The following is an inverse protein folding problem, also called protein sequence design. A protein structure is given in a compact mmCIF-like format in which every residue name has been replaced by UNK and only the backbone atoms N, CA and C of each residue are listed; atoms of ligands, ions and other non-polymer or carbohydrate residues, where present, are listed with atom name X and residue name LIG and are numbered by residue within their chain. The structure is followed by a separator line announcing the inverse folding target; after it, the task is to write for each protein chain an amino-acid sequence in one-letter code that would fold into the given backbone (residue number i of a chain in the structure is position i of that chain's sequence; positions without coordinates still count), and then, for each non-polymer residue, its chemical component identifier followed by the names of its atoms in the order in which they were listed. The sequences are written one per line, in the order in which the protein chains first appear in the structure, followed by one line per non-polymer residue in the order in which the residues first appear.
data_IF_963354797247
#
_entry.id   IF_963354797247
#
_cell.length_a   1.000
_cell.length_b   1.000
_cell.length_c   1.000
_cell.angle_alpha   90.00
_cell.angle_beta   90.00
_cell.angle_gamma   90.00
#
_symmetry.space_group_name_H-M   'P 1'
#
loop_
_entity.id
_entity.type
_entity.pdbx_description
1 polymer ?
#
# COMPACT_ATOMS: atom_id res chain seq x y z
N UNK A 1 70.83 24.25 -0.05
CA UNK A 1 70.62 23.44 -1.68
C UNK A 1 69.49 23.65 -2.28
N UNK A 2 69.49 24.96 -2.99
CA UNK A 2 69.18 25.64 -4.18
C UNK A 2 68.79 24.04 -5.20
N UNK A 3 67.49 23.31 -5.05
CA UNK A 3 67.44 22.76 -6.36
C UNK A 3 66.87 23.89 -7.44
N UNK A 4 67.82 23.77 -8.69
CA UNK A 4 67.69 24.23 -10.39
C UNK A 4 66.18 23.54 -10.55
N UNK A 5 65.33 24.28 -10.94
CA UNK A 5 64.07 23.84 -11.34
C UNK A 5 64.56 23.60 -12.53
N UNK A 6 64.25 22.31 -13.04
CA UNK A 6 64.36 22.65 -14.48
C UNK A 6 63.52 23.06 -14.96
N UNK A 7 63.94 24.14 -16.26
CA UNK A 7 62.86 24.19 -17.25
C UNK A 7 62.39 23.48 -18.21
N UNK A 8 61.65 23.59 -18.05
CA UNK A 8 60.37 22.37 -19.52
C UNK A 8 60.13 23.06 -20.66
N UNK A 9 59.88 22.43 -22.15
CA UNK A 9 59.50 22.97 -23.16
C UNK A 9 58.65 22.81 -23.48
N UNK A 10 57.33 23.80 -23.62
CA UNK A 10 56.21 22.69 -24.34
C UNK A 10 56.23 22.57 -25.12
N UNK A 11 55.42 21.20 -25.70
CA UNK A 11 55.81 20.86 -27.09
C UNK A 11 54.55 21.50 -27.77
N UNK A 12 53.71 22.05 -27.74
CA UNK A 12 52.47 23.28 -28.20
C UNK A 12 53.31 24.21 -28.63
N UNK A 13 53.53 25.08 -27.71
CA UNK A 13 54.09 26.24 -28.17
C UNK A 13 55.53 26.70 -28.25
N UNK A 14 56.24 26.23 -27.64
CA UNK A 14 57.87 26.23 -27.77
C UNK A 14 58.08 26.60 -26.63
N UNK A 15 57.24 27.28 -26.22
CA UNK A 15 57.56 27.91 -24.06
C UNK A 15 58.15 27.34 -23.18
N UNK A 16 59.28 27.77 -22.69
CA UNK A 16 59.97 27.17 -21.44
C UNK A 16 58.77 27.39 -20.33
N UNK A 17 58.72 26.67 -19.42
CA UNK A 17 57.95 26.57 -18.20
C UNK A 17 58.21 25.28 -17.24
N UNK A 18 57.69 26.09 -15.92
CA UNK A 18 58.74 24.73 -14.99
C UNK A 18 57.71 23.99 -14.83
N UNK A 19 56.48 23.80 -15.42
CA UNK A 19 55.14 23.25 -14.86
C UNK A 19 54.31 22.68 -15.98
N UNK A 20 54.18 21.25 -16.63
CA UNK A 20 53.64 20.30 -17.80
C UNK A 20 51.87 20.31 -16.97
N UNK A 21 50.73 20.15 -17.82
CA UNK A 21 49.60 19.99 -17.23
C UNK A 21 49.02 19.76 -18.34
N UNK A 22 48.95 18.09 -18.38
CA UNK A 22 48.72 17.35 -19.49
C UNK A 22 49.55 17.42 -20.67
N UNK A 23 50.82 17.17 -20.30
CA UNK A 23 51.92 17.49 -21.36
C UNK A 23 52.00 18.93 -21.88
N UNK A 24 51.22 19.91 -21.85
CA UNK A 24 51.68 21.37 -22.52
C UNK A 24 51.47 22.55 -21.52
N UNK A 25 52.40 23.62 -21.44
CA UNK A 25 52.36 24.87 -20.68
C UNK A 25 50.92 24.90 -20.38
N UNK A 26 50.45 25.65 -18.93
CA UNK A 26 49.16 26.43 -18.70
C UNK A 26 48.65 26.95 -19.49
N UNK A 27 48.80 28.25 -20.44
CA UNK A 27 48.25 28.89 -21.52
C UNK A 27 47.81 27.71 -22.55
N UNK A 28 48.41 27.12 -23.06
CA UNK A 28 47.98 25.70 -23.89
C UNK A 28 46.93 24.70 -23.65
N UNK A 29 47.25 24.42 -22.02
CA UNK A 29 46.09 23.94 -21.01
C UNK A 29 45.20 24.66 -21.47
N UNK A 30 44.60 25.54 -20.89
CA UNK A 30 43.45 26.16 -20.63
C UNK A 30 43.03 26.80 -21.87
N UNK A 31 43.62 27.06 -23.03
CA UNK A 31 42.57 27.55 -24.46
C UNK A 31 42.00 25.94 -25.27
N UNK A 32 42.32 24.59 -24.60
CA UNK A 32 41.66 23.17 -25.17
C UNK A 32 41.32 22.72 -23.71
N UNK A 33 41.26 23.40 -22.46
CA UNK A 33 40.51 22.80 -21.54
C UNK A 33 38.94 23.05 -21.36
N UNK A 34 38.11 22.05 -21.53
CA UNK A 34 36.99 22.19 -21.15
C UNK A 34 36.77 21.47 -19.55
N UNK A 35 36.02 22.29 -18.48
CA UNK A 35 35.55 21.91 -17.52
C UNK A 35 34.66 20.51 -17.22
N UNK A 36 33.52 20.86 -18.22
CA UNK A 36 32.63 19.66 -18.35
C UNK A 36 32.35 19.63 -19.77
N UNK A 37 31.32 18.40 -19.76
CA UNK A 37 30.49 18.77 -21.15
C UNK A 37 29.27 18.44 -21.04
N UNK A 38 28.15 19.25 -21.91
CA UNK A 38 27.28 18.86 -21.70
C UNK A 38 26.08 18.83 -23.12
N UNK A 39 25.06 17.99 -23.96
CA UNK A 39 24.69 18.43 -25.22
C UNK A 39 23.87 19.17 -24.50
N UNK A 40 23.70 20.56 -26.04
CA UNK A 40 22.74 21.26 -26.31
C UNK A 40 21.29 20.76 -26.10
N UNK A 41 20.94 19.71 -26.28
CA UNK A 41 19.62 19.46 -26.15
C UNK A 41 19.54 17.81 -26.00
N UNK A 42 18.66 17.45 -24.46
CA UNK A 42 18.83 16.80 -23.67
C UNK A 42 17.03 15.73 -24.17
N UNK A 43 16.74 14.33 -24.16
CA UNK A 43 15.59 14.07 -24.54
C UNK A 43 15.61 13.40 -23.38
N UNK A 44 14.16 13.38 -22.55
CA UNK A 44 13.57 12.13 -21.90
C UNK A 44 12.07 12.06 -22.13
N UNK A 45 11.52 11.16 -21.16
CA UNK A 45 10.32 10.31 -21.88
C UNK A 45 9.37 10.20 -20.52
N UNK A 46 8.19 10.81 -19.85
CA UNK A 46 7.71 10.63 -18.93
C UNK A 46 6.13 10.37 -19.64
N UNK A 47 5.51 9.53 -18.30
CA UNK A 47 4.39 9.17 -18.90
C UNK A 47 3.53 10.49 -18.57
N UNK A 48 2.32 10.61 -19.23
CA UNK A 48 1.40 11.90 -19.81
C UNK A 48 0.34 11.36 -19.01
N UNK A 49 0.25 10.27 -18.15
CA UNK A 49 -0.87 9.84 -16.54
C UNK A 49 -0.37 9.90 -15.50
N UNK A 50 0.89 8.75 -15.19
CA UNK A 50 1.36 8.70 -13.91
C UNK A 50 2.38 9.75 -13.68
N UNK A 51 3.14 10.15 -15.24
CA UNK A 51 4.61 11.10 -14.35
C UNK A 51 6.03 9.67 -14.14
N UNK A 52 5.60 8.77 -14.24
CA UNK A 52 7.03 7.78 -14.76
C UNK A 52 7.51 8.15 -15.75
N UNK A 53 8.97 7.84 -15.59
CA UNK A 53 9.85 7.83 -16.33
C UNK A 53 10.26 6.53 -17.40
N UNK A 54 10.50 6.94 -18.57
CA UNK A 54 11.38 6.02 -19.03
C UNK A 54 12.74 6.12 -19.11
N UNK A 55 13.46 5.03 -18.76
CA UNK A 55 14.80 5.05 -19.15
C UNK A 55 15.62 3.31 -19.07
N UNK A 56 16.55 3.39 -19.76
CA UNK A 56 17.10 1.78 -19.88
C UNK A 56 16.32 1.10 -20.29
N UNK A 57 15.33 1.14 -20.92
CA UNK A 57 14.38 0.30 -21.62
C UNK A 57 13.32 -0.06 -20.73
N UNK A 58 13.09 0.39 -19.20
CA UNK A 58 11.97 0.54 -18.76
C UNK A 58 11.56 1.68 -18.01
N UNK A 59 9.97 1.71 -17.59
CA UNK A 59 9.56 3.03 -16.85
C UNK A 59 9.71 2.74 -15.11
N UNK A 60 10.03 3.68 -14.51
CA UNK A 60 10.63 3.93 -13.25
C UNK A 60 9.33 5.04 -12.81
N UNK A 61 9.17 4.67 -11.57
CA UNK A 61 8.18 5.59 -10.90
C UNK A 61 8.92 6.78 -10.41
N UNK A 62 8.73 8.28 -10.90
CA UNK A 62 8.96 9.60 -9.99
C UNK A 62 8.03 10.54 -9.85
N UNK A 63 8.24 10.97 -8.54
CA UNK A 63 7.27 11.80 -8.15
C UNK A 63 7.07 13.19 -8.82
N UNK A 64 8.11 13.56 -9.65
CA UNK A 64 7.84 15.03 -10.11
C UNK A 64 8.83 15.36 -11.50
N UNK A 65 7.87 15.47 -12.35
CA UNK A 65 8.46 15.61 -14.14
C UNK A 65 9.73 16.26 -13.87
N UNK A 66 10.41 17.84 -12.54
CA UNK A 66 11.59 18.47 -12.94
C UNK A 66 12.44 17.27 -11.91
N UNK A 67 11.90 17.06 -11.09
CA UNK A 67 12.99 16.11 -10.58
C UNK A 67 13.77 14.48 -11.74
N UNK A 68 13.03 14.54 -12.77
CA UNK A 68 13.30 13.92 -13.41
C UNK A 68 14.06 14.49 -14.78
N UNK A 69 13.68 15.30 -14.96
CA UNK A 69 14.43 16.32 -15.72
C UNK A 69 16.10 16.57 -15.58
N UNK A 70 15.78 17.06 -13.94
CA UNK A 70 17.22 17.02 -13.54
C UNK A 70 18.30 15.80 -13.23
N UNK A 71 17.74 15.43 -12.74
CA UNK A 71 18.35 13.28 -12.95
C UNK A 71 18.60 13.27 -14.10
N UNK A 72 18.06 13.34 -15.08
CA UNK A 72 18.56 12.89 -16.55
C UNK A 72 19.78 14.08 -17.03
N UNK A 73 19.83 15.27 -16.58
CA UNK A 73 20.60 16.57 -16.98
C UNK A 73 21.99 16.05 -16.06
N UNK A 74 21.68 15.85 -14.51
CA UNK A 74 23.10 15.27 -13.88
C UNK A 74 24.05 14.33 -14.70
N UNK A 75 23.39 12.95 -14.94
CA UNK A 75 23.25 12.05 -15.77
C UNK A 75 24.05 12.36 -17.27
N UNK A 76 23.62 13.09 -17.87
CA UNK A 76 24.48 13.29 -19.21
C UNK A 76 25.92 14.46 -19.07
N UNK A 77 25.73 14.96 -17.65
CA UNK A 77 26.79 15.83 -17.59
C UNK A 77 28.14 15.20 -17.67
N UNK A 78 28.82 15.14 -18.50
CA UNK A 78 30.62 14.58 -18.45
C UNK A 78 31.66 15.97 -17.62
N UNK A 79 32.13 15.35 -16.17
CA UNK A 79 32.81 16.32 -15.53
C UNK A 79 34.11 16.00 -16.01
N UNK A 80 35.50 17.07 -16.23
CA UNK A 80 37.17 16.80 -16.49
C UNK A 80 36.98 15.57 -15.34
N UNK A 81 38.04 14.51 -15.49
CA UNK A 81 38.45 13.66 -14.73
C UNK A 81 39.35 13.90 -13.63
N UNK A 82 40.15 14.99 -14.05
CA UNK A 82 41.01 15.52 -13.07
C UNK A 82 40.51 17.23 -12.23
N UNK A 83 39.21 17.50 -12.19
CA UNK A 83 38.65 18.53 -11.75
C UNK A 83 37.73 18.09 -10.08
N UNK A 84 38.32 19.03 -9.58
CA UNK A 84 37.87 18.64 -7.94
C UNK A 84 36.88 19.38 -7.65
N UNK A 85 35.68 18.81 -7.95
CA UNK A 85 34.14 19.80 -8.31
C UNK A 85 33.97 20.33 -6.39
N UNK A 86 33.67 21.67 -6.39
CA UNK A 86 33.63 22.43 -5.06
C UNK A 86 31.93 22.77 -5.03
N UNK A 87 31.38 22.93 -6.03
CA UNK A 87 30.03 23.33 -6.15
C UNK A 87 29.25 22.80 -7.38
N UNK A 88 27.90 21.78 -7.49
CA UNK A 88 27.61 21.99 -8.49
C UNK A 88 25.94 22.59 -8.40
N UNK A 89 25.65 23.36 -9.12
CA UNK A 89 24.02 23.87 -8.94
C UNK A 89 23.20 23.89 -10.44
N UNK A 90 22.00 23.17 -10.31
CA UNK A 90 21.02 22.86 -11.44
C UNK A 90 19.98 23.84 -11.16
N UNK A 91 19.36 24.74 -12.00
CA UNK A 91 18.29 25.59 -12.53
C UNK A 91 17.59 25.50 -13.09
N UNK A 92 16.28 25.01 -12.96
CA UNK A 92 15.32 24.74 -14.57
C UNK A 92 14.43 25.31 -14.28
N UNK A 93 14.38 26.22 -15.83
CA UNK A 93 13.44 27.10 -15.67
C UNK A 93 12.54 25.76 -17.41
N UNK A 94 11.16 25.86 -16.18
CA UNK A 94 9.83 25.19 -17.17
C UNK A 94 9.41 26.03 -18.16
N UNK A 95 9.85 25.67 -19.48
CA UNK A 95 8.87 26.31 -20.55
C UNK A 95 7.78 26.47 -21.21
N UNK A 96 7.71 25.41 -20.88
CA UNK A 96 6.17 24.51 -21.44
C UNK A 96 6.27 22.90 -21.03
N UNK A 97 4.93 22.20 -20.87
CA UNK A 97 5.10 21.00 -20.60
C UNK A 97 5.56 20.02 -20.65
N UNK A 98 6.47 20.32 -22.19
CA UNK A 98 6.86 19.61 -22.73
C UNK A 98 8.39 19.72 -22.96
N UNK A 99 9.00 21.32 -22.38
CA UNK A 99 10.04 22.07 -22.48
C UNK A 99 10.76 22.57 -21.23
N UNK A 100 12.08 22.13 -21.13
CA UNK A 100 12.57 23.02 -20.12
C UNK A 100 13.78 23.39 -20.43
N UNK A 101 14.79 24.68 -19.71
CA UNK A 101 16.12 25.26 -20.23
C UNK A 101 16.43 24.88 -18.51
N UNK A 102 17.41 24.19 -18.53
CA UNK A 102 18.06 23.87 -17.31
C UNK A 102 19.85 24.55 -17.19
N UNK A 103 19.93 25.47 -17.00
CA UNK A 103 21.03 26.15 -16.04
C UNK A 103 22.15 25.25 -15.37
N UNK A 104 23.25 25.14 -15.31
CA UNK A 104 24.16 24.11 -14.83
C UNK A 104 25.31 25.35 -14.54
N UNK A 105 25.25 25.57 -13.37
CA UNK A 105 26.40 26.11 -12.76
C UNK A 105 27.98 25.01 -12.20
N UNK A 106 28.82 24.91 -12.33
CA UNK A 106 30.25 24.52 -12.07
C UNK A 106 30.83 25.07 -11.78
N UNK A 107 31.50 24.82 -9.91
CA UNK A 107 32.80 25.34 -9.57
C UNK A 107 33.77 23.95 -8.96
N UNK A 108 34.87 24.64 -9.53
CA UNK A 108 35.50 23.42 -9.25
C UNK A 108 37.18 23.80 -9.06
N UNK A 109 38.16 23.13 -8.72
CA UNK A 109 39.69 23.54 -8.81
C UNK A 109 40.19 22.34 -9.53
N UNK A 110 41.32 22.39 -10.43
CA UNK A 110 42.14 21.62 -11.22
C UNK A 110 43.61 22.34 -11.39
N UNK A 111 44.52 21.10 -10.64
CA UNK A 111 45.85 21.63 -10.26
C UNK A 111 46.10 22.94 -9.41
N UNK A 112 45.39 23.25 -8.06
CA UNK A 112 45.03 24.45 -7.55
C UNK A 112 45.10 25.53 -8.46
N UNK A 113 43.57 25.77 -9.00
CA UNK A 113 43.29 26.66 -9.64
C UNK A 113 41.45 27.00 -9.77
N UNK A 114 40.84 27.65 -9.51
CA UNK A 114 39.94 27.82 -9.12
C UNK A 114 39.06 27.97 -10.50
N UNK A 115 38.07 27.56 -11.50
CA UNK A 115 37.32 27.44 -11.94
C UNK A 115 35.79 27.22 -11.81
N UNK A 116 35.05 28.48 -12.72
CA UNK A 116 33.59 28.48 -13.02
C UNK A 116 33.37 28.67 -14.58
N UNK A 117 32.43 27.06 -14.69
CA UNK A 117 31.57 27.45 -15.80
C UNK A 117 30.16 27.23 -15.74
N UNK A 118 29.86 27.70 -16.67
CA UNK A 118 28.18 27.93 -16.55
C UNK A 118 27.72 27.31 -18.00
N UNK A 119 26.75 26.23 -17.83
CA UNK A 119 26.31 25.67 -19.11
C UNK A 119 25.39 25.40 -19.22
N UNK A 120 24.28 25.56 -20.47
CA UNK A 120 22.47 25.84 -20.80
C UNK A 120 22.26 24.30 -21.44
N UNK A 121 21.51 24.07 -21.21
CA UNK A 121 20.68 23.34 -22.14
C UNK A 121 19.28 23.07 -22.08
N UNK A 122 19.29 22.75 -23.44
CA UNK A 122 17.37 22.44 -23.38
C UNK A 122 17.18 20.74 -23.03
N UNK A 123 15.85 20.62 -22.36
CA UNK A 123 15.78 19.14 -22.13
C UNK A 123 13.79 18.98 -22.59
N UNK A 124 14.25 18.25 -23.47
CA UNK A 124 12.84 18.26 -24.67
C UNK A 124 11.84 16.85 -23.67
N UNK A 125 10.95 16.78 -23.24
CA UNK A 125 9.96 16.10 -22.54
C UNK A 125 8.95 15.08 -23.52
N UNK A 126 9.49 14.26 -23.94
CA UNK A 126 8.19 13.85 -24.31
C UNK A 126 7.45 12.88 -23.72
N UNK A 127 6.34 13.25 -24.12
CA UNK A 127 4.82 12.59 -23.33
C UNK A 127 4.19 11.33 -24.39
N UNK A 128 4.47 10.13 -23.31
CA UNK A 128 3.48 8.87 -23.80
C UNK A 128 3.31 7.97 -22.63
N UNK A 129 2.55 6.82 -22.97
CA UNK A 129 1.86 6.66 -21.99
C UNK A 129 2.31 5.06 -21.44
N UNK A 130 2.77 4.81 -19.96
CA UNK A 130 3.47 3.51 -19.69
C UNK A 130 2.64 2.65 -19.62
N UNK A 131 3.19 1.44 -20.13
CA UNK A 131 3.14 0.13 -20.02
C UNK A 131 1.76 -0.33 -18.87
N UNK A 132 1.92 0.01 -17.63
CA UNK A 132 0.99 -0.01 -16.51
C UNK A 132 -0.52 0.89 -16.86
N UNK A 133 -0.35 2.44 -17.38
CA UNK A 133 -1.52 2.74 -17.25
C UNK A 133 -1.88 2.82 -19.04
N UNK A 134 -1.40 2.11 -20.28
CA UNK A 134 -1.80 1.06 -20.95
C UNK A 134 -2.73 0.19 -20.61
N UNK A 135 -2.34 -0.48 -19.98
CA UNK A 135 -2.87 -1.62 -19.81
C UNK A 135 -4.09 -1.76 -18.49
N UNK A 136 -4.21 -1.16 -17.86
CA UNK A 136 -5.26 -0.01 -16.83
C UNK A 136 -5.94 0.80 -17.49
N UNK A 137 -5.75 1.02 -18.47
CA UNK A 137 -6.96 1.91 -19.78
C UNK A 137 -7.60 0.82 -20.76
N UNK A 138 -6.78 -0.47 -20.81
CA UNK A 138 -7.50 -1.44 -21.43
C UNK A 138 -8.05 -2.36 -20.50
N UNK A 139 -8.11 -1.91 -19.52
CA UNK A 139 -9.18 -2.90 -18.20
C UNK A 139 -8.18 -4.30 -18.21
N UNK A 140 -7.39 -4.44 -18.36
CA UNK A 140 -6.02 -5.20 -18.04
C UNK A 140 -6.15 -5.80 -16.87
N UNK A 141 -6.51 -7.64 -16.57
CA UNK A 141 -6.24 -8.02 -15.46
C UNK A 141 -5.50 -9.77 -15.41
N UNK A 142 -4.92 -9.87 -14.50
CA UNK A 142 -4.91 -11.53 -14.65
C UNK A 142 -5.40 -12.30 -13.40
N UNK A 143 -5.69 -11.33 -12.30
CA UNK A 143 -6.85 -12.04 -11.26
C UNK A 143 -7.55 -11.04 -11.17
N UNK A 144 -8.94 -12.16 -10.43
CA UNK A 144 -10.18 -11.13 -9.96
C UNK A 144 -10.48 -11.93 -8.59
N UNK A 145 -10.51 -10.81 -7.81
CA UNK A 145 -10.68 -11.28 -5.77
C UNK A 145 -11.98 -11.09 -5.52
N UNK A 146 -12.31 -12.52 -5.64
CA UNK A 146 -14.12 -12.26 -5.04
C UNK A 146 -14.30 -12.04 -3.44
N UNK A 147 -14.67 -11.05 -2.95
CA UNK A 147 -14.84 -11.16 -1.67
C UNK A 147 -16.50 -11.16 -1.39
N UNK A 148 -16.48 -12.39 -0.81
CA UNK A 148 -17.78 -13.18 0.12
C UNK A 148 -17.93 -13.82 1.62
N UNK A 149 -19.29 -13.28 2.03
CA UNK A 149 -19.08 -14.12 3.16
C UNK A 149 -19.50 -15.37 3.68
N UNK A 150 -19.15 -16.53 3.92
CA UNK A 150 -20.48 -17.71 4.40
C UNK A 150 -21.29 -17.03 4.83
N UNK A 151 -22.26 -17.58 3.78
CA UNK A 151 -23.88 -17.69 4.57
C UNK A 151 -24.37 -16.15 4.76
N UNK A 152 -24.25 -15.50 4.48
CA UNK A 152 -24.59 -14.16 4.65
C UNK A 152 -23.97 -13.12 3.61
N UNK A 153 -24.23 -11.85 3.96
CA UNK A 153 -23.46 -10.46 2.72
C UNK A 153 -22.35 -10.22 3.96
N UNK A 154 -21.13 -9.91 3.16
CA UNK A 154 -20.44 -9.06 4.33
C UNK A 154 -21.07 -7.67 4.38
N UNK A 155 -20.48 -7.43 5.68
CA UNK A 155 -20.85 -5.82 6.17
C UNK A 155 -20.00 -4.48 5.39
N UNK A 156 -20.73 -3.55 5.85
CA UNK A 156 -19.90 -2.18 4.91
C UNK A 156 -18.89 -1.94 5.96
N UNK A 157 -18.23 -2.44 7.11
CA UNK A 157 -17.00 -2.16 7.69
C UNK A 157 -16.22 -3.22 7.44
N UNK A 158 -16.70 -4.89 7.11
CA UNK A 158 -15.56 -5.67 6.47
C UNK A 158 -15.55 -5.47 5.27
N UNK A 159 -16.47 -5.18 4.18
CA UNK A 159 -15.89 -4.40 2.64
C UNK A 159 -14.92 -2.86 2.68
N UNK A 160 -15.23 -1.81 3.86
CA UNK A 160 -14.41 -0.81 4.20
C UNK A 160 -12.90 -1.35 4.66
N UNK A 161 -12.99 -2.21 5.11
CA UNK A 161 -11.50 -3.20 5.96
C UNK A 161 -10.45 -4.06 4.56
N UNK A 162 -11.79 -4.34 3.80
CA UNK A 162 -10.97 -4.92 2.73
C UNK A 162 -10.52 -4.18 1.97
N UNK A 163 -11.07 -2.97 1.45
CA UNK A 163 -10.38 -2.22 0.70
C UNK A 163 -9.45 -1.84 1.15
N UNK A 164 -9.35 -0.91 1.71
CA UNK A 164 -8.19 -0.56 3.01
C UNK A 164 -7.19 -1.84 2.81
N UNK A 165 -7.33 -3.13 3.02
CA UNK A 165 -5.88 -4.03 2.89
C UNK A 165 -5.67 -4.02 1.34
N UNK A 166 -6.44 -3.84 0.63
CA UNK A 166 -6.55 -4.19 -0.87
C UNK A 166 -5.24 -3.41 -1.50
N UNK A 167 -5.67 -1.77 -1.16
CA UNK A 167 -4.94 -0.96 -1.56
C UNK A 167 -3.86 -0.56 -1.43
N UNK A 168 -3.65 -1.13 0.01
CA UNK A 168 -2.24 -0.71 1.39
C UNK A 168 -1.00 -1.61 0.78
N UNK A 169 -1.70 -3.09 0.14
CA UNK A 169 -0.83 -4.39 -0.49
C UNK A 169 -0.23 -3.97 -1.95
N UNK A 170 -1.91 -3.34 -2.52
CA UNK A 170 -1.03 -3.08 -3.88
C UNK A 170 0.18 -1.76 -3.90
N UNK A 171 0.17 -0.61 -2.76
CA UNK A 171 0.87 0.40 -3.11
C UNK A 171 2.46 -0.26 -2.56
N UNK A 172 2.30 -1.12 -1.67
CA UNK A 172 3.37 -1.76 -1.07
C UNK A 172 4.36 -2.70 -2.17
N UNK A 173 3.44 -3.48 -3.30
CA UNK A 173 4.04 -4.15 -4.04
C UNK A 173 4.52 -3.35 -5.27
N UNK A 174 3.51 -2.14 -5.80
CA UNK A 174 4.16 -1.35 -6.63
C UNK A 174 5.50 -0.60 -6.06
N UNK A 175 5.87 -0.34 -4.85
CA UNK A 175 7.26 0.38 -3.90
C UNK A 175 8.20 -0.45 -4.37
N UNK A 176 8.12 -1.68 -4.51
CA UNK A 176 8.69 -2.85 -4.74
C UNK A 176 9.08 -3.54 -6.02
N UNK A 177 8.59 -2.73 -7.35
CA UNK A 177 8.65 -2.70 -8.32
C UNK A 177 7.47 -3.50 -9.36
N UNK A 178 6.71 -4.06 -8.38
CA UNK A 178 5.76 -4.81 -9.32
C UNK A 178 4.86 -3.36 -9.72
N UNK A 179 4.94 -3.13 -11.06
CA UNK A 179 3.98 -2.26 -11.75
C UNK A 179 2.51 -2.47 -12.68
N UNK A 180 2.60 -4.03 -12.37
CA UNK A 180 1.25 -4.83 -12.24
C UNK A 180 0.01 -4.78 -11.22
N UNK A 181 0.71 -3.93 -10.24
CA UNK A 181 0.24 -4.07 -8.82
C UNK A 181 -0.69 -2.89 -8.55
N UNK A 182 -1.87 -3.09 -9.97
CA UNK A 182 -3.16 -1.95 -9.99
C UNK A 182 -4.28 -2.46 -10.10
N UNK A 183 -5.60 -1.98 -9.79
CA UNK A 183 -6.62 -2.32 -9.72
C UNK A 183 -7.31 -1.90 -11.02
N UNK A 184 -7.31 -2.29 -12.17
CA UNK A 184 -7.81 -2.04 -13.57
C UNK A 184 -9.46 -1.85 -13.36
N UNK A 185 -10.36 -2.78 -12.43
CA UNK A 185 -11.70 -2.44 -12.57
C UNK A 185 -12.43 -3.00 -11.05
N UNK A 186 -12.73 -2.55 -10.43
CA UNK A 186 -13.71 -2.83 -9.07
C UNK A 186 -15.29 -2.43 -9.28
N UNK A 187 -15.96 -3.74 -9.09
CA UNK A 187 -17.59 -3.75 -8.57
C UNK A 187 -17.76 -4.03 -7.29
N UNK A 188 -18.83 -3.26 -6.62
CA UNK A 188 -19.15 -3.84 -5.69
C UNK A 188 -21.11 -3.83 -5.58
N UNK A 189 -21.39 -4.77 -4.96
CA UNK A 189 -22.53 -5.46 -4.81
C UNK A 189 -22.85 -5.53 -3.44
N UNK A 190 -24.32 -6.15 -3.12
CA UNK A 190 -24.91 -6.38 -1.82
C UNK A 190 -24.34 -7.96 -1.52
N UNK A 191 -23.69 -8.82 -2.17
CA UNK A 191 -23.46 -10.04 -1.96
C UNK A 191 -21.91 -9.84 -1.68
N UNK A 192 -21.05 -9.01 -2.05
CA UNK A 192 -19.56 -8.62 -1.94
C UNK A 192 -19.18 -7.70 -2.90
N UNK A 193 -17.49 -7.39 -2.94
CA UNK A 193 -16.92 -6.63 -3.80
C UNK A 193 -16.11 -7.90 -4.73
N UNK A 194 -16.00 -7.67 -6.08
CA UNK A 194 -14.81 -8.07 -6.66
C UNK A 194 -13.77 -6.88 -7.38
N UNK A 195 -12.94 -7.27 -6.75
CA UNK A 195 -11.05 -6.95 -7.64
C UNK A 195 -10.66 -7.25 -8.85
N UNK A 196 -10.82 -6.63 -9.79
CA UNK A 196 -9.91 -7.13 -10.75
C UNK A 196 -8.67 -6.38 -10.91
N UNK A 197 -7.83 -7.22 -10.66
CA UNK A 197 -5.84 -7.13 -10.24
C UNK A 197 -4.75 -7.26 -11.48
N UNK A 198 -4.16 -6.07 -11.63
CA UNK A 198 -3.63 -6.47 -12.94
C UNK A 198 -2.26 -7.76 -12.61
N UNK A 199 -1.63 -8.28 -11.41
CA UNK A 199 -1.30 -9.45 -11.43
C UNK A 199 -1.40 -10.22 -10.20
N UNK A 200 -1.33 -11.40 -10.71
CA UNK A 200 -2.19 -12.83 -9.82
C UNK A 200 -1.11 -13.39 -9.04
N UNK A 201 0.43 -12.64 -8.58
CA UNK A 201 0.98 -12.55 -7.48
C UNK A 201 0.04 -11.57 -6.35
N UNK A 202 -0.41 -10.75 -7.12
CA UNK A 202 -0.58 -9.62 -6.15
C UNK A 202 -2.11 -10.05 -5.32
N UNK A 203 -2.45 -10.55 -6.21
CA UNK A 203 -4.15 -11.22 -5.82
C UNK A 203 -3.70 -12.50 -4.89
N UNK A 204 -2.97 -13.10 -4.87
CA UNK A 204 -2.42 -14.09 -3.87
C UNK A 204 -1.79 -13.85 -2.51
N UNK A 205 -1.04 -12.41 -2.55
CA UNK A 205 -1.00 -11.75 -1.37
C UNK A 205 -1.89 -11.13 -0.74
N UNK A 206 -2.57 -10.32 -1.24
CA UNK A 206 -3.61 -9.69 -0.81
C UNK A 206 -4.90 -11.06 -0.39
N UNK A 207 -5.06 -12.18 -0.71
CA UNK A 207 -5.79 -13.19 -0.13
C UNK A 207 -5.77 -13.53 1.20
N UNK A 208 -3.82 -13.63 0.98
CA UNK A 208 -3.46 -14.53 2.39
C UNK A 208 -3.22 -13.12 3.27
N UNK A 209 -3.87 -11.64 3.56
CA UNK A 209 -3.19 -11.06 3.68
C UNK A 209 -5.01 -10.57 4.76
N UNK A 210 -5.63 -10.59 3.63
CA UNK A 210 -7.46 -10.65 3.93
C UNK A 210 -7.71 -11.64 4.97
N UNK A 211 -7.67 -13.17 4.63
CA UNK A 211 -7.71 -14.27 5.43
C UNK A 211 -6.87 -14.04 6.51
N UNK A 212 -5.70 -13.94 6.88
CA UNK A 212 -5.02 -13.57 8.18
C UNK A 212 -5.89 -12.40 9.04
N UNK A 213 -6.16 -11.58 8.37
CA UNK A 213 -6.41 -9.95 9.56
C UNK A 213 -8.23 -10.53 9.55
N UNK A 214 -9.15 -10.92 8.97
CA UNK A 214 -10.34 -10.97 8.96
C UNK A 214 -10.77 -12.29 9.24
N UNK A 215 -10.52 -13.41 8.89
CA UNK A 215 -10.47 -14.82 9.30
C UNK A 215 -10.80 -15.24 7.71
N UNK A 216 -11.63 -16.50 8.15
CA UNK A 216 -12.45 -17.16 6.74
C UNK A 216 -10.85 -17.70 5.80
N UNK A 217 -11.07 -18.02 4.11
CA UNK A 217 -10.37 -18.90 3.69
C UNK A 217 -10.61 -18.54 2.38
N UNK A 218 -9.65 -18.68 1.26
CA UNK A 218 -9.97 -18.42 -0.03
C UNK A 218 -9.42 -19.45 -0.93
N UNK A 219 -9.97 -19.49 -2.26
CA UNK A 219 -9.45 -21.11 -2.86
C UNK A 219 -9.31 -20.00 -4.13
N UNK A 220 -8.26 -20.53 -4.97
CA UNK A 220 -8.11 -20.15 -6.25
C UNK A 220 -8.48 -20.83 -7.40
N UNK A 221 -9.50 -20.23 -8.14
CA UNK A 221 -9.50 -21.23 -9.70
C UNK A 221 -9.13 -20.44 -11.11
N UNK A 222 -8.15 -21.37 -11.55
CA UNK A 222 -7.17 -20.84 -12.81
C UNK A 222 -8.39 -20.94 -13.75
N UNK A 223 -8.62 -20.27 -14.89
CA UNK A 223 -9.36 -20.53 -16.19
C UNK A 223 -8.35 -19.97 -17.23
N UNK A 224 -8.16 -21.00 -18.40
CA UNK A 224 -7.25 -20.77 -19.68
C UNK A 224 -8.59 -19.29 -20.49
N UNK A 225 -7.83 -18.40 -20.41
CA UNK A 225 -8.26 -16.84 -21.24
C UNK A 225 -8.06 -17.28 -22.33
N UNK A 226 -6.85 -17.24 -22.69
CA UNK A 226 -6.23 -17.22 -24.26
C UNK A 226 -5.10 -17.40 -24.72
N UNK A 227 -4.59 -17.96 -25.81
CA UNK A 227 -2.98 -18.41 -26.09
C UNK A 227 -2.39 -17.18 -27.39
N UNK A 228 -1.06 -17.02 -26.41
CA UNK A 228 -0.25 -16.30 -27.18
C UNK A 228 1.15 -16.59 -27.51
N UNK A 229 1.85 -16.94 -28.87
CA UNK A 229 2.74 -17.80 -28.92
C UNK A 229 3.30 -19.15 -28.54
N UNK A 230 1.97 -19.98 -28.56
CA UNK A 230 2.05 -21.39 -27.86
C UNK A 230 2.33 -21.25 -26.72
N UNK A 231 1.85 -20.13 -25.97
CA UNK A 231 1.92 -19.91 -24.35
C UNK A 231 0.32 -19.84 -24.02
N UNK A 232 -0.15 -20.58 -23.06
CA UNK A 232 -1.84 -20.63 -22.46
C UNK A 232 -1.27 -19.09 -21.59
N UNK A 233 -2.25 -18.22 -21.77
CA UNK A 233 -2.51 -17.36 -20.87
C UNK A 233 -3.86 -17.86 -19.70
N UNK A 234 -3.24 -17.86 -18.65
CA UNK A 234 -4.54 -18.12 -17.04
C UNK A 234 -5.22 -17.08 -17.07
N UNK A 235 -6.11 -16.55 -16.19
CA UNK A 235 -7.08 -15.89 -15.15
C UNK A 235 -7.30 -16.58 -14.47
N UNK A 236 -7.01 -15.95 -13.02
CA UNK A 236 -7.38 -16.83 -12.10
C UNK A 236 -8.54 -16.22 -11.47
N UNK A 237 -9.48 -16.99 -11.12
CA UNK A 237 -10.67 -16.39 -9.85
C UNK A 237 -9.72 -16.77 -8.53
N UNK A 238 -9.86 -15.97 -7.36
CA UNK A 238 -9.82 -15.69 -5.92
C UNK A 238 -11.05 -15.51 -5.40
N UNK A 239 -11.54 -16.55 -4.69
CA UNK A 239 -12.61 -16.87 -4.24
C UNK A 239 -12.38 -16.50 -2.51
N UNK A 240 -12.66 -14.93 -2.12
CA UNK A 240 -12.75 -15.18 -0.48
C UNK A 240 -13.57 -14.90 0.13
N UNK A 241 -13.73 -15.94 1.15
CA UNK A 241 -15.03 -16.29 1.84
C UNK A 241 -14.69 -15.78 3.33
N UNK A 242 -15.12 -14.61 4.30
CA UNK A 242 -15.31 -14.36 5.48
C UNK A 242 -15.98 -14.79 6.16
N UNK A 243 -15.60 -15.40 7.45
CA UNK A 243 -16.32 -16.18 8.46
C UNK A 243 -18.06 -16.14 8.22
N UNK A 244 -18.74 -17.04 8.60
CA UNK A 244 -19.81 -16.87 8.82
C UNK A 244 -20.67 -16.09 10.38
N UNK A 245 -19.83 -15.78 11.24
CA UNK A 245 -19.93 -14.88 12.85
C UNK A 245 -19.33 -14.13 12.47
N UNK A 246 -20.02 -12.96 13.21
CA UNK A 246 -18.61 -11.92 13.27
C UNK A 246 -18.79 -11.28 14.56
N UNK A 247 -17.48 -10.06 15.00
CA UNK A 247 -17.49 -9.83 16.25
C UNK A 247 -18.83 -9.19 16.54
N UNK A 248 -19.19 -9.76 17.79
CA UNK A 248 -20.51 -9.22 18.42
C UNK A 248 -21.64 -9.91 18.50
N UNK A 249 -21.72 -10.86 17.88
CA UNK A 249 -22.59 -12.34 17.20
C UNK A 249 -22.33 -13.24 19.07
N UNK A 250 -23.90 -12.97 19.03
CA UNK A 250 -24.55 -14.08 20.17
C UNK A 250 -24.60 -15.59 19.65
N UNK A 251 -24.01 -16.58 19.82
CA UNK A 251 -23.68 -17.73 19.42
C UNK A 251 -24.65 -19.20 20.57
N UNK A 252 -25.52 -19.68 20.76
CA UNK A 252 -25.07 -20.96 21.60
C UNK A 252 -24.17 -21.87 21.02
N UNK A 253 -23.50 -22.75 22.13
CA UNK A 253 -22.41 -23.70 21.31
C UNK A 253 -21.74 -24.67 22.46
N UNK A 254 -21.82 -25.75 22.71
CA UNK A 254 -21.80 -26.70 23.69
C UNK A 254 -22.49 -26.61 25.03
N UNK A 255 -23.61 -26.19 24.96
CA UNK A 255 -24.39 -25.31 26.14
C UNK A 255 -24.01 -24.13 26.60
N UNK A 256 -23.30 -23.24 26.63
CA UNK A 256 -22.65 -22.34 26.60
C UNK A 256 -22.99 -20.87 25.82
N UNK A 257 -23.66 -19.89 26.30
CA UNK A 257 -24.22 -18.71 25.39
C UNK A 257 -22.64 -17.79 25.02
N UNK A 258 -22.21 -17.74 23.80
CA UNK A 258 -20.62 -17.36 23.82
C UNK A 258 -20.85 -16.26 22.86
N UNK A 259 -20.34 -14.77 23.30
CA UNK A 259 -20.18 -13.94 22.58
C UNK A 259 -19.15 -13.66 21.74
N UNK A 260 -19.37 -13.72 19.80
CA UNK A 260 -17.85 -13.71 19.55
C UNK A 260 -16.99 -11.95 20.14
N UNK A 261 -15.93 -12.58 19.81
CA UNK A 261 -15.21 -11.10 20.34
C UNK A 261 -13.81 -10.82 18.85
N UNK A 262 -13.27 -12.30 18.24
CA UNK A 262 -13.09 -11.75 17.09
C UNK A 262 -12.59 -13.40 16.40
N UNK A 263 -12.66 -13.36 15.14
CA UNK A 263 -12.85 -14.27 14.17
C UNK A 263 -11.64 -14.24 13.36
N UNK A 264 -10.24 -14.26 13.59
CA UNK A 264 -9.23 -14.38 12.50
C UNK A 264 -9.07 -16.27 12.15
N UNK A 265 -7.77 -16.65 12.86
CA UNK A 265 -7.69 -17.94 12.26
C UNK A 265 -8.54 -18.66 13.61
N UNK A 266 -8.62 -18.43 14.64
CA UNK A 266 -9.79 -18.65 15.53
C UNK A 266 -11.01 -17.93 16.16
N UNK A 267 -11.73 -18.62 16.17
CA UNK A 267 -12.91 -17.63 17.20
C UNK A 267 -12.33 -17.51 18.38
N UNK A 268 -12.11 -16.43 18.61
CA UNK A 268 -12.00 -15.55 20.29
C UNK A 268 -13.36 -15.46 20.80
N UNK A 269 -14.26 -16.46 21.82
CA UNK A 269 -15.38 -15.64 22.53
C UNK A 269 -15.14 -15.74 23.68
N UNK A 270 -16.32 -15.31 24.20
CA UNK A 270 -16.43 -15.02 25.74
C UNK A 270 -17.83 -15.50 26.36
N UNK A 271 -17.80 -16.52 27.30
CA UNK A 271 -18.72 -17.07 27.92
C UNK A 271 -19.54 -15.78 28.71
N UNK A 272 -21.07 -15.26 27.90
CA UNK A 272 -21.64 -14.80 28.69
C UNK A 272 -22.14 -14.71 30.15
N UNK A 273 -22.28 -15.65 30.55
CA UNK A 273 -22.84 -16.50 31.95
C UNK A 273 -21.69 -16.61 33.29
N UNK A 274 -20.28 -16.80 32.27
CA UNK A 274 -19.24 -16.79 33.47
C UNK A 274 -17.96 -16.10 32.95
N UNK A 275 -18.10 -15.02 32.11
CA UNK A 275 -16.80 -14.34 31.69
C UNK A 275 -15.78 -15.06 31.21
N UNK A 276 -15.81 -16.24 31.03
CA UNK A 276 -14.70 -17.37 30.33
C UNK A 276 -14.24 -16.99 29.21
N UNK A 277 -13.00 -16.93 28.89
CA UNK A 277 -12.82 -16.35 27.18
C UNK A 277 -13.09 -18.44 26.67
N UNK A 278 -13.19 -18.05 25.95
CA UNK A 278 -13.76 -19.37 24.91
C UNK A 278 -13.05 -19.44 23.45
N UNK A 279 -11.71 -20.21 23.33
CA UNK A 279 -10.88 -20.05 21.96
C UNK A 279 -11.57 -21.05 21.18
N UNK A 280 -12.11 -21.59 19.85
CA UNK A 280 -12.81 -22.57 19.23
C UNK A 280 -12.03 -22.68 17.42
N UNK A 281 -12.30 -23.66 17.13
CA UNK A 281 -11.55 -23.65 15.70
C UNK A 281 -12.85 -22.81 14.78
N UNK A 282 -12.78 -22.15 13.59
CA UNK A 282 -13.28 -21.64 13.01
C UNK A 282 -14.82 -22.82 12.45
N UNK A 283 -14.40 -24.02 11.92
CA UNK A 283 -15.19 -24.97 11.67
C UNK A 283 -16.48 -25.61 12.70
N UNK A 284 -16.04 -25.28 14.29
CA UNK A 284 -16.25 -25.55 15.30
C UNK A 284 -17.76 -24.81 15.52
N UNK A 285 -17.15 -23.41 15.69
CA UNK A 285 -18.15 -22.34 15.61
C UNK A 285 -19.24 -22.17 14.66
N UNK A 286 -18.86 -22.58 13.29
CA UNK A 286 -19.49 -22.40 12.10
C UNK A 286 -20.97 -23.44 12.36
N UNK A 287 -20.72 -24.44 13.24
CA UNK A 287 -22.13 -25.34 13.80
C UNK A 287 -22.93 -24.93 14.89
N UNK A 288 -22.10 -23.75 15.61
CA UNK A 288 -22.88 -23.04 16.44
C UNK A 288 -24.63 -22.42 15.98
N UNK A 289 -25.15 -22.50 16.64
CA UNK A 289 -26.87 -22.02 16.73
C UNK A 289 -26.85 -20.16 16.62
N UNK A 290 -27.16 -19.28 15.98
CA UNK A 290 -26.93 -18.10 15.89
C UNK A 290 -28.45 -17.80 17.31
N UNK A 291 -28.06 -17.09 18.16
CA UNK A 291 -28.99 -16.64 18.43
C UNK A 291 -29.18 -14.87 18.76
N UNK A 292 -28.63 -13.91 17.92
CA UNK A 292 -29.17 -12.62 17.73
C UNK A 292 -27.25 -11.84 18.14
N UNK A 293 -27.41 -10.31 18.08
CA UNK A 293 -26.92 -9.38 17.72
C UNK A 293 -27.71 -8.24 19.14
N UNK A 294 -26.69 -7.72 19.22
CA UNK A 294 -27.00 -6.30 20.32
C UNK A 294 -27.92 -5.78 19.58
N UNK A 295 -27.75 -5.27 18.61
CA UNK A 295 -29.90 -4.44 17.83
C UNK A 295 -30.61 -5.33 17.72
N UNK A 296 -30.38 -6.80 18.08
CA UNK A 296 -31.98 -7.36 18.25
C UNK A 296 -32.23 -7.43 19.68
N UNK A 297 -31.72 -6.83 20.41
CA UNK A 297 -31.93 -6.66 22.27
C UNK A 297 -32.97 -5.78 22.32
N UNK A 298 -33.76 -6.25 23.23
CA UNK A 298 -35.24 -5.19 23.77
C UNK A 298 -34.80 -5.13 25.07
N UNK A 299 -34.94 -4.21 25.52
CA UNK A 299 -34.65 -3.18 27.04
C UNK A 299 -35.67 -3.99 28.18
N UNK A 300 -35.26 -4.81 29.54
CA UNK A 300 -35.92 -5.38 30.05
C UNK A 300 -35.38 -4.69 31.23
N UNK A 301 -36.42 -4.79 32.44
CA UNK A 301 -36.23 -3.94 33.52
C UNK A 301 -35.93 -5.12 35.03
N UNK A 302 -34.66 -4.75 35.69
CA UNK A 302 -33.95 -5.11 36.59
C UNK A 302 -34.40 -5.20 37.67
N UNK A 303 -35.54 -6.45 38.13
CA UNK A 303 -36.64 -5.52 39.40
C UNK A 303 -35.81 -6.43 40.64
N UNK A 304 -34.87 -7.01 40.33
CA UNK A 304 -33.69 -7.27 41.71
C UNK A 304 -32.83 -7.90 41.56
N UNK A 305 -31.52 -7.70 42.11
CA UNK A 305 -30.28 -8.14 42.46
C UNK A 305 -30.17 -9.21 43.88
N UNK A 306 -29.44 -10.44 43.53
CA UNK A 306 -28.98 -11.84 44.68
C UNK A 306 -27.82 -11.78 44.21
N UNK A 307 -26.94 -12.27 45.15
CA UNK A 307 -25.63 -13.19 44.78
C UNK A 307 -25.46 -13.27 43.59
N UNK A 308 -25.91 -14.26 43.49
CA UNK A 308 -25.71 -15.57 42.44
C UNK A 308 -26.68 -15.15 41.00
N UNK A 309 -27.90 -14.51 41.53
CA UNK A 309 -29.14 -14.58 40.44
C UNK A 309 -29.35 -13.10 40.03
N UNK A 310 -30.18 -12.46 39.13
CA UNK A 310 -31.31 -11.56 38.70
C UNK A 310 -32.33 -11.95 38.58
N UNK A 311 -33.12 -11.17 38.92
CA UNK A 311 -34.52 -10.39 38.43
C UNK A 311 -34.52 -9.65 37.20
N UNK A 312 -35.23 -10.54 35.68
CA UNK A 312 -35.92 -9.18 34.93
C UNK A 312 -37.20 -9.56 34.84
N UNK A 313 -37.57 -8.63 34.53
CA UNK A 313 -38.92 -8.58 33.50
C UNK A 313 -38.78 -8.07 32.32
N UNK A 314 -39.88 -9.86 31.60
CA UNK A 314 -40.16 -9.79 30.41
C UNK A 314 -40.50 -8.70 29.74
N UNK A 315 -40.24 -7.92 29.00
CA UNK A 315 -41.22 -6.66 28.43
C UNK A 315 -42.38 -7.65 27.55
N UNK A 316 -42.28 -8.75 27.08
CA UNK A 316 -43.17 -9.01 26.30
C UNK A 316 -44.59 -9.59 26.91
N UNK A 317 -44.05 -10.44 28.37
CA UNK A 317 -45.26 -11.35 28.85
C UNK A 317 -45.31 -10.29 29.96
N UNK A 318 -44.63 -9.47 30.38
CA UNK A 318 -44.45 -8.59 32.33
C UNK A 318 -44.40 -9.94 33.13
N UNK A 319 -43.77 -10.90 32.78
CA UNK A 319 -43.63 -11.50 34.06
C UNK A 319 -42.24 -11.44 34.88
N UNK A 320 -41.44 -12.34 35.49
CA UNK A 320 -40.74 -11.82 36.13
C UNK A 320 -39.99 -13.17 36.11
N UNK A 321 -38.67 -13.66 35.53
CA UNK A 321 -37.63 -14.12 35.55
C UNK A 321 -36.46 -13.95 35.85
N UNK A 322 -36.19 -14.94 36.88
CA UNK A 322 -34.71 -15.15 37.62
C UNK A 322 -34.10 -16.08 36.63
N UNK A 323 -32.65 -15.21 36.17
CA UNK A 323 -31.41 -15.72 35.60
C UNK A 323 -30.30 -15.65 36.56
N UNK A 324 -29.26 -16.37 35.92
CA UNK A 324 -28.11 -16.01 36.62
C UNK A 324 -27.38 -15.04 36.35
N UNK A 325 -26.53 -14.31 36.99
CA UNK A 325 -26.46 -12.73 37.29
C UNK A 325 -24.87 -13.04 36.30
N UNK A 326 -24.96 -12.24 35.08
CA UNK A 326 -23.96 -12.57 34.39
C UNK A 326 -23.07 -11.51 34.82
N UNK A 327 -21.79 -12.01 34.54
CA UNK A 327 -20.68 -11.17 35.13
C UNK A 327 -20.26 -9.84 34.50
N UNK A 328 -20.69 -9.60 33.85
CA UNK A 328 -20.55 -7.97 32.70
C UNK A 328 -21.56 -7.03 33.54
N UNK A 329 -22.73 -7.32 34.54
CA UNK A 329 -23.86 -6.63 34.96
C UNK A 329 -22.82 -5.46 35.83
N UNK A 330 -23.57 -4.35 35.43
CA UNK A 330 -23.19 -2.71 36.20
C UNK A 330 -24.34 -1.96 36.59
N UNK A 331 -25.88 -2.78 35.78
CA UNK A 331 -26.83 -1.84 36.42
C UNK A 331 -27.11 -2.05 37.70
N UNK A 332 -28.08 -1.25 37.89
CA UNK A 332 -28.39 -1.31 39.39
C UNK A 332 -30.12 -1.42 39.23
N UNK A 333 -30.80 -2.24 40.40
CA UNK A 333 -32.49 -2.35 40.20
C UNK A 333 -33.19 -0.90 40.28
N UNK A 334 -33.90 -1.49 39.12
CA UNK A 334 -34.82 -0.36 38.32
C UNK A 334 -34.57 0.38 37.37
N UNK A 335 -33.54 -0.28 36.84
CA UNK A 335 -32.61 0.10 35.21
C UNK A 335 -32.96 -0.96 34.35
N UNK A 336 -32.66 -0.73 33.15
CA UNK A 336 -33.19 -1.26 31.90
C UNK A 336 -31.98 -1.66 31.93
N UNK A 337 -31.66 -3.38 31.10
CA UNK A 337 -30.59 -4.81 30.74
C UNK A 337 -30.84 -4.49 29.50
N UNK A 338 -29.97 -4.67 28.34
CA UNK A 338 -30.04 -5.27 26.84
C UNK A 338 -30.18 -6.95 27.69
N UNK A 339 -31.36 -7.56 26.60
CA UNK A 339 -32.26 -9.16 26.27
C UNK A 339 -32.14 -9.25 25.15
N UNK A 340 -31.97 -10.51 25.07
CA UNK A 340 -32.04 -11.63 23.48
C UNK A 340 -32.91 -12.42 24.39
N UNK A 341 -34.14 -12.24 23.73
CA UNK A 341 -35.20 -13.01 23.76
C UNK A 341 -35.04 -14.24 22.90
N UNK A 342 -34.96 -15.68 23.24
CA UNK A 342 -34.37 -17.27 22.43
C UNK A 342 -34.97 -18.12 22.65
N UNK A 343 -34.92 -19.04 22.06
CA UNK A 343 -35.83 -20.25 22.15
C UNK A 343 -35.28 -20.97 23.62
N UNK A 344 -33.99 -20.47 24.07
CA UNK A 344 -33.26 -20.86 25.37
C UNK A 344 -33.88 -20.09 26.48
N UNK A 345 -34.74 -19.15 26.31
CA UNK A 345 -34.97 -18.17 27.71
C UNK A 345 -34.49 -16.73 27.12
N UNK A 346 -34.70 -15.61 27.85
CA UNK A 346 -34.18 -14.89 27.93
C UNK A 346 -32.35 -14.33 28.14
N UNK A 347 -31.80 -13.67 27.70
CA UNK A 347 -30.35 -14.08 27.50
C UNK A 347 -29.76 -12.71 27.71
N UNK A 348 -29.42 -11.87 29.48
CA UNK A 348 -28.69 -10.87 29.15
C UNK A 348 -27.22 -10.13 28.04
N UNK A 349 -27.09 -9.62 27.85
CA UNK A 349 -26.10 -8.88 26.90
C UNK A 349 -24.95 -7.94 27.44
N UNK A 350 -24.04 -7.66 27.52
CA UNK A 350 -23.40 -6.19 27.72
C UNK A 350 -23.47 -5.51 26.71
N UNK A 351 -23.53 -4.16 27.08
CA UNK A 351 -23.96 -2.63 26.50
C UNK A 351 -22.84 -3.11 25.66
N UNK A 352 -23.43 -2.31 24.21
CA UNK A 352 -22.18 -1.95 23.42
C UNK A 352 -21.28 -1.16 23.67
N UNK A 353 -20.36 -1.34 23.85
CA UNK A 353 -18.94 -0.14 24.11
C UNK A 353 -19.49 0.02 22.77
N UNK A 354 -19.20 1.41 22.42
CA UNK A 354 -19.07 2.09 21.11
C UNK A 354 -17.62 2.51 21.00
N UNK A 355 -17.04 1.79 20.24
CA UNK A 355 -15.70 2.11 20.10
C UNK A 355 -15.26 3.32 19.57
#
# INVERSE_FOLDING_TARGET
MQRLMKELICPKCGNTTHNLYENVCKNCFFKQFKLAELDPVISTQICARCGSKYERGQWTDTKHDTNTVLEKVERELLLHENADIIELGFEPQKLTPYQYIVNVYIQAEIYGMPLEEKLTTEVRVQRSVCDACSRIAAGYYEGIIQLRASNRNPTDEEKKKCDHLVRDTLIRMEKKGDRLAFISNMSSSKEGTDYYIGSSGACRQICKIITSKLGGEHQESPSLFSQRDGKELYRVSYAVRLPKYVPGDVLYFNNQVLQIKNCDKKAKCIDLQTGKKVIASIEDIEKAEFLGVYNDAIRAVLVAIEDNAIMVLDPTNYQTVTLKKPFFLTAREGEEIPVLKTEYGIIPIPEEIKA
#
